data_IF_597094599873
#
_entry.id   IF_597094599873
#
_cell.length_a   1.000
_cell.length_b   1.000
_cell.length_c   1.000
_cell.angle_alpha   90.00
_cell.angle_beta   90.00
_cell.angle_gamma   90.00
#
_symmetry.space_group_name_H-M   'P 1'
#
loop_
_entity.id
_entity.type
_entity.pdbx_description
1 polymer ?
#
# COMPACT_ATOMS: atom_id res chain seq x y z
N UNK A 1 1.48 -11.31 -8.99
CA UNK A 1 -0.11 -12.11 -8.29
C UNK A 1 0.37 -12.07 -6.80
N UNK A 2 -0.83 -11.15 -6.22
CA UNK A 2 -1.18 -11.13 -4.63
C UNK A 2 -2.26 -11.76 -3.92
N UNK A 3 -2.07 -13.15 -3.97
CA UNK A 3 -3.58 -13.48 -3.29
C UNK A 3 -2.43 -14.80 -2.02
N UNK A 4 -1.52 -13.97 -1.74
CA UNK A 4 -0.97 -14.39 -0.42
C UNK A 4 -0.36 -13.43 0.54
N UNK A 5 -0.09 -13.89 1.97
CA UNK A 5 0.26 -13.00 2.57
C UNK A 5 2.16 -12.74 2.68
N UNK A 6 2.71 -11.70 3.14
CA UNK A 6 4.02 -11.54 2.85
C UNK A 6 3.97 -12.57 3.80
N UNK A 7 5.38 -14.19 3.49
CA UNK A 7 6.41 -14.21 3.94
C UNK A 7 7.52 -14.39 4.68
N UNK A 8 7.84 -14.14 5.98
CA UNK A 8 9.84 -14.07 6.36
C UNK A 8 10.04 -14.66 7.33
N UNK A 9 11.00 -15.17 7.17
CA UNK A 9 12.16 -16.24 8.35
C UNK A 9 12.83 -14.72 8.90
N UNK A 10 13.21 -15.38 9.92
CA UNK A 10 13.65 -14.02 11.32
C UNK A 10 13.11 -14.19 12.82
N UNK A 11 13.61 -13.08 13.27
CA UNK A 11 13.00 -13.06 15.03
C UNK A 11 12.14 -11.84 15.19
N UNK A 12 11.23 -12.04 15.71
CA UNK A 12 9.91 -10.78 16.23
C UNK A 12 10.13 -10.69 17.52
N UNK A 13 10.19 -9.72 18.09
CA UNK A 13 9.69 -9.59 19.82
C UNK A 13 8.92 -8.52 20.03
N UNK A 14 8.62 -9.25 20.84
CA UNK A 14 7.04 -7.86 21.32
C UNK A 14 7.23 -7.67 22.98
N UNK A 15 7.18 -6.87 23.36
CA UNK A 15 7.14 -6.44 24.49
C UNK A 15 5.88 -5.28 25.10
N UNK A 16 5.55 -4.72 26.19
CA UNK A 16 4.83 -4.13 26.87
C UNK A 16 5.93 -2.88 27.34
N UNK A 17 5.69 -1.76 27.09
CA UNK A 17 6.80 -0.36 27.78
C UNK A 17 5.75 0.42 28.32
N UNK A 18 6.10 0.66 29.31
CA UNK A 18 5.76 1.78 30.30
C UNK A 18 3.91 1.79 29.65
N UNK A 19 2.87 3.09 28.99
CA UNK A 19 1.59 2.83 28.62
C UNK A 19 1.76 2.14 27.08
N UNK A 20 3.12 1.53 26.65
CA UNK A 20 2.20 1.12 25.33
C UNK A 20 3.27 0.16 24.91
N UNK A 21 3.31 -0.25 23.72
CA UNK A 21 3.83 -2.05 23.67
C UNK A 21 5.26 -1.89 22.25
N UNK A 22 6.02 -2.06 22.45
CA UNK A 22 7.41 -1.90 21.60
C UNK A 22 7.15 -3.47 20.42
N UNK A 23 7.03 -3.05 19.09
CA UNK A 23 7.55 -4.71 17.84
C UNK A 23 9.46 -4.47 17.83
N UNK A 24 10.14 -4.91 18.30
CA UNK A 24 11.27 -5.17 17.58
C UNK A 24 11.16 -6.41 16.47
N UNK A 25 11.61 -6.27 15.15
CA UNK A 25 12.13 -7.63 14.47
C UNK A 25 13.34 -7.41 13.73
N UNK A 26 14.07 -8.57 13.09
CA UNK A 26 14.43 -8.46 11.78
C UNK A 26 14.30 -9.55 10.99
N UNK A 27 13.97 -9.87 9.73
CA UNK A 27 13.59 -10.33 9.14
C UNK A 27 13.86 -10.90 7.87
N UNK A 28 14.49 -11.92 6.50
CA UNK A 28 14.55 -12.11 5.22
C UNK A 28 13.03 -11.80 4.78
N UNK A 29 12.99 -11.02 3.62
CA UNK A 29 11.24 -11.64 3.52
C UNK A 29 11.68 -12.31 2.20
N UNK A 30 10.65 -13.40 2.07
CA UNK A 30 10.18 -14.65 1.30
C UNK A 30 10.34 -13.70 -0.12
N UNK A 31 11.46 -13.73 -1.38
CA UNK A 31 10.98 -13.76 -2.77
C UNK A 31 10.20 -14.66 -3.65
N UNK A 32 8.85 -14.41 -4.08
CA UNK A 32 8.20 -14.88 -5.06
C UNK A 32 8.70 -15.30 -6.01
N UNK A 33 9.10 -16.81 -6.80
CA UNK A 33 9.35 -17.20 -8.00
C UNK A 33 8.27 -18.02 -9.12
N UNK A 34 8.34 -17.94 -10.16
CA UNK A 34 9.02 -16.86 -11.05
C UNK A 34 8.53 -15.79 -10.13
N UNK A 35 9.13 -14.18 -10.32
CA UNK A 35 9.15 -12.71 -10.78
C UNK A 35 9.05 -12.14 -12.10
N UNK A 36 9.56 -12.89 -13.48
CA UNK A 36 9.18 -12.47 -14.26
C UNK A 36 8.04 -12.72 -14.87
N UNK A 37 7.55 -11.71 -15.70
CA UNK A 37 6.20 -11.91 -16.73
C UNK A 37 6.13 -12.92 -17.66
N UNK A 38 7.17 -13.06 -18.15
CA UNK A 38 7.48 -14.24 -19.47
C UNK A 38 7.31 -15.97 -18.39
N UNK A 39 8.09 -16.41 -17.61
CA UNK A 39 8.30 -17.42 -17.02
C UNK A 39 6.34 -17.82 -16.05
N UNK A 40 5.77 -16.54 -15.55
CA UNK A 40 4.44 -16.42 -15.16
C UNK A 40 3.66 -17.47 -16.39
N UNK A 41 3.72 -16.26 -17.16
CA UNK A 41 2.84 -16.78 -18.37
C UNK A 41 2.79 -17.88 -19.32
N UNK A 42 3.99 -18.32 -19.02
CA UNK A 42 4.72 -19.79 -19.38
C UNK A 42 4.12 -20.87 -18.06
N UNK A 43 3.32 -20.60 -17.14
CA UNK A 43 3.48 -21.46 -15.91
C UNK A 43 4.72 -22.16 -15.91
N UNK A 44 6.05 -21.44 -16.05
CA UNK A 44 7.46 -22.02 -14.86
C UNK A 44 6.79 -22.08 -13.45
N UNK A 45 7.02 -23.42 -12.89
CA UNK A 45 7.03 -23.78 -11.22
C UNK A 45 8.86 -23.07 -11.08
N UNK A 46 8.65 -22.60 -9.98
CA UNK A 46 9.94 -22.11 -8.98
C UNK A 46 9.52 -22.23 -7.95
N UNK A 47 10.78 -22.65 -6.52
CA UNK A 47 10.13 -22.53 -5.51
C UNK A 47 10.46 -21.17 -4.87
N UNK A 48 10.18 -20.32 -3.81
CA UNK A 48 10.02 -19.25 -3.38
C UNK A 48 11.52 -19.17 -2.26
N UNK A 49 12.17 -18.46 -2.61
CA UNK A 49 13.43 -18.52 -1.86
C UNK A 49 13.63 -17.31 -0.91
N UNK A 50 14.01 -17.48 0.33
CA UNK A 50 14.70 -16.43 1.51
C UNK A 50 16.10 -15.72 0.59
N UNK A 51 16.67 -14.74 0.55
CA UNK A 51 17.70 -14.24 0.31
C UNK A 51 18.80 -13.60 1.55
N UNK A 52 19.56 -13.66 1.75
CA UNK A 52 20.56 -12.88 2.80
C UNK A 52 20.91 -11.84 2.76
N UNK A 53 20.99 -11.18 1.06
CA UNK A 53 21.02 -10.09 0.93
C UNK A 53 20.34 -9.24 1.09
N UNK A 54 18.84 -9.87 1.03
CA UNK A 54 17.39 -8.99 1.16
C UNK A 54 17.09 -9.19 2.63
N UNK A 55 17.03 -7.92 3.36
CA UNK A 55 16.87 -8.09 5.00
C UNK A 55 16.05 -6.56 5.03
N UNK A 56 14.78 -7.11 6.39
CA UNK A 56 13.93 -6.24 6.74
C UNK A 56 13.94 -5.86 8.12
N UNK A 57 13.98 -5.02 8.46
CA UNK A 57 13.81 -4.83 10.43
C UNK A 57 13.71 -3.38 10.10
N UNK A 58 12.94 -3.45 11.82
CA UNK A 58 11.68 -2.47 12.19
C UNK A 58 11.90 -2.27 13.89
N UNK A 59 11.77 -0.90 13.87
CA UNK A 59 11.03 -0.76 15.83
C UNK A 59 9.52 -0.37 15.74
N UNK A 60 9.07 -0.81 15.90
CA UNK A 60 7.18 0.12 15.94
C UNK A 60 6.98 0.01 17.32
N UNK A 61 6.76 1.03 17.74
CA UNK A 61 6.24 1.40 19.37
C UNK A 61 4.73 2.11 18.97
N UNK A 62 3.88 1.59 19.43
CA UNK A 62 2.30 2.49 19.61
C UNK A 62 2.15 2.55 21.24
N UNK A 63 1.26 3.47 21.37
CA UNK A 63 0.89 3.59 22.98
C UNK A 63 -0.92 4.03 22.76
N UNK A 64 -1.20 3.88 23.37
CA UNK A 64 -3.02 4.87 23.86
C UNK A 64 -3.20 5.73 24.61
N UNK A 65 -3.30 7.00 23.87
CA UNK A 65 -3.66 8.16 24.98
C UNK A 65 -4.92 8.64 25.65
N UNK A 66 -5.58 7.39 25.75
CA UNK A 66 -7.43 7.79 26.24
C UNK A 66 -7.73 8.23 25.37
N UNK A 67 -9.32 7.90 25.71
CA UNK A 67 -10.04 8.66 25.02
C UNK A 67 -10.30 8.73 23.36
N UNK A 68 -10.04 7.30 23.24
CA UNK A 68 -10.14 6.56 21.81
C UNK A 68 -8.63 6.99 20.65
N UNK A 69 -7.84 7.65 21.57
CA UNK A 69 -6.38 8.07 20.69
C UNK A 69 -5.19 7.56 21.06
N UNK A 70 -4.91 7.02 19.99
CA UNK A 70 -3.75 6.44 20.12
C UNK A 70 -2.68 7.08 18.96
N UNK A 71 -0.98 6.62 19.54
CA UNK A 71 0.07 7.24 18.89
C UNK A 71 0.95 5.92 18.25
N UNK A 72 1.67 6.05 16.62
CA UNK A 72 2.55 4.61 16.96
C UNK A 72 3.64 5.50 16.10
N UNK A 73 5.19 5.34 16.47
CA UNK A 73 6.05 5.86 15.99
C UNK A 73 6.77 4.45 15.81
N UNK A 74 7.44 4.71 14.55
CA UNK A 74 8.16 3.75 14.04
C UNK A 74 9.35 4.15 13.19
N UNK A 75 10.27 2.84 12.51
CA UNK A 75 11.14 3.04 12.09
C UNK A 75 11.64 1.50 11.40
N UNK A 76 11.75 1.83 9.98
CA UNK A 76 11.49 0.17 9.11
C UNK A 76 12.96 0.69 8.50
N UNK A 77 13.93 -0.36 8.25
CA UNK A 77 14.92 -0.52 7.61
C UNK A 77 15.15 -1.44 6.28
N UNK A 78 15.07 -1.41 5.14
CA UNK A 78 15.37 -2.17 4.53
C UNK A 78 16.74 -2.21 3.68
N UNK A 79 17.43 -3.40 3.51
CA UNK A 79 18.56 -3.35 2.93
C UNK A 79 18.59 -4.53 2.06
N UNK A 80 18.91 -4.29 0.40
CA UNK A 80 19.17 -5.07 -0.44
C UNK A 80 20.45 -4.84 -1.23
N UNK A 81 20.96 -6.12 -1.82
CA UNK A 81 22.52 -5.99 -2.65
C UNK A 81 22.34 -6.80 -3.53
N UNK A 82 23.05 -6.61 -4.38
CA UNK A 82 23.31 -7.72 -5.64
C UNK A 82 24.20 -9.12 -5.19
N UNK A 83 23.77 -10.16 -5.45
CA UNK A 83 24.46 -11.66 -5.72
C UNK A 83 24.81 -11.54 -7.38
N UNK A 84 25.54 -12.88 -7.36
CA UNK A 84 26.23 -13.19 -8.52
C UNK A 84 25.06 -14.06 -9.59
N UNK A 85 23.83 -14.26 -9.13
CA UNK A 85 22.38 -14.74 -9.72
C UNK A 85 21.29 -13.70 -9.95
N UNK A 86 21.40 -12.51 -9.12
CA UNK A 86 20.62 -11.74 -9.31
C UNK A 86 20.95 -10.24 -8.75
N UNK A 87 20.88 -9.69 -10.27
CA UNK A 87 21.16 -8.03 -9.94
C UNK A 87 20.01 -6.98 -9.53
N UNK A 88 20.01 -6.18 -8.84
CA UNK A 88 19.06 -5.47 -7.70
C UNK A 88 19.27 -3.85 -8.06
N UNK A 89 18.47 -3.28 -6.94
CA UNK A 89 19.03 -1.49 -7.39
C UNK A 89 19.30 -1.17 -5.99
N UNK A 90 19.81 -2.38 -5.22
CA UNK A 90 21.02 -1.92 -4.03
C UNK A 90 20.39 -0.92 -3.17
N UNK A 91 18.98 -1.50 -2.39
CA UNK A 91 18.30 -0.66 -1.48
C UNK A 91 18.82 -0.81 -0.54
N UNK A 92 18.74 0.72 0.07
CA UNK A 92 19.37 0.92 1.45
C UNK A 92 18.74 2.13 2.02
N UNK A 93 17.15 1.67 2.72
CA UNK A 93 16.76 2.24 3.18
C UNK A 93 16.25 2.55 4.86
N UNK A 94 15.96 4.04 5.11
CA UNK A 94 15.42 4.04 6.42
C UNK A 94 14.44 5.14 6.27
N UNK A 95 13.35 4.22 7.15
CA UNK A 95 11.66 4.80 7.02
C UNK A 95 11.44 5.17 8.18
N UNK A 96 11.69 6.36 9.11
CA UNK A 96 11.04 6.63 10.35
C UNK A 96 9.55 7.16 9.69
N UNK A 97 8.80 7.05 10.27
CA UNK A 97 7.11 7.57 10.53
C UNK A 97 6.77 7.63 12.06
N UNK A 98 5.22 8.30 11.78
CA UNK A 98 4.15 8.23 12.73
C UNK A 98 3.25 8.36 12.56
N UNK A 99 2.10 8.05 13.35
CA UNK A 99 0.80 7.60 13.28
C UNK A 99 -0.28 8.32 14.16
N UNK A 100 -1.04 8.87 14.54
CA UNK A 100 -2.02 9.71 15.17
C UNK A 100 -3.37 9.57 14.58
N UNK A 101 -3.50 8.66 15.57
CA UNK A 101 -5.53 8.47 15.24
C UNK A 101 -6.10 8.71 16.57
N UNK A 102 -7.43 9.19 15.99
CA UNK A 102 -8.37 9.51 16.96
C UNK A 102 -9.16 8.42 16.39
N UNK A 103 -9.75 7.52 17.17
CA UNK A 103 -10.62 6.41 16.55
C UNK A 103 -12.50 6.25 16.16
N UNK A 104 -12.79 6.11 15.83
CA UNK A 104 -14.96 6.61 15.01
C UNK A 104 -15.22 5.67 16.21
N UNK A 105 -16.41 6.72 16.81
CA UNK A 105 -17.34 6.53 17.90
C UNK A 105 -18.46 7.15 17.57
N UNK A 106 -19.75 6.35 17.87
CA UNK A 106 -20.96 6.87 17.71
C UNK A 106 -21.47 8.45 17.83
N UNK A 107 -22.22 9.27 16.74
CA UNK A 107 -22.27 10.33 17.49
C UNK A 107 -21.44 11.46 17.37
N UNK A 108 -19.55 10.89 17.39
CA UNK A 108 -17.88 11.92 17.63
C UNK A 108 -17.85 11.66 15.94
N UNK A 109 -16.76 12.77 16.01
CA UNK A 109 -15.80 13.03 14.78
C UNK A 109 -14.29 12.17 15.30
N UNK A 110 -13.83 11.76 14.43
CA UNK A 110 -12.62 10.82 14.01
C UNK A 110 -11.35 11.35 12.72
N UNK A 111 -10.32 11.25 13.53
CA UNK A 111 -9.08 11.56 12.89
C UNK A 111 -8.12 10.77 12.26
N UNK A 112 -7.78 10.35 11.42
CA UNK A 112 -6.12 9.80 11.25
C UNK A 112 -5.18 10.59 10.80
N UNK A 113 -4.02 10.87 10.73
CA UNK A 113 -2.74 11.58 10.30
C UNK A 113 -1.91 10.40 10.71
N UNK A 114 -0.74 9.83 9.05
CA UNK A 114 -0.20 8.95 9.03
C UNK A 114 1.00 9.94 8.41
N UNK A 115 2.57 9.73 8.42
CA UNK A 115 3.35 10.41 7.55
C UNK A 115 4.87 9.90 7.76
N UNK A 116 5.33 9.34 6.70
CA UNK A 116 6.44 8.86 6.70
C UNK A 116 7.72 9.59 5.62
N UNK A 117 9.36 9.57 6.16
CA UNK A 117 9.87 10.17 5.38
C UNK A 117 11.09 8.52 5.03
N UNK A 118 11.22 8.38 3.98
CA UNK A 118 12.23 7.84 3.38
C UNK A 118 14.00 8.12 2.79
N UNK A 119 14.96 7.76 3.69
CA UNK A 119 16.10 7.90 3.07
C UNK A 119 16.83 7.29 3.14
N UNK A 120 17.82 7.38 2.50
CA UNK A 120 19.47 6.41 1.73
C UNK A 120 19.76 6.15 1.15
N UNK A 121 20.14 4.73 0.16
CA UNK A 121 20.75 4.88 -1.00
C UNK A 121 20.06 3.80 -2.16
N UNK A 122 19.90 3.91 -2.96
CA UNK A 122 19.75 3.30 -4.15
C UNK A 122 20.31 3.57 -5.59
N UNK A 123 19.76 1.98 -6.44
CA UNK A 123 20.70 2.44 -7.84
C UNK A 123 19.52 2.50 -8.98
N UNK A 124 19.34 3.10 -10.29
CA UNK A 124 17.82 3.80 -10.55
C UNK A 124 17.51 2.49 -11.64
N UNK A 125 18.40 1.26 -11.76
CA UNK A 125 17.72 0.32 -12.63
C UNK A 125 18.72 -1.25 -11.08
N UNK A 126 17.88 -2.21 -11.90
CA UNK A 126 18.81 -3.13 -11.63
C UNK A 126 19.59 -3.98 -12.81
N UNK A 127 19.82 -3.25 -13.63
CA UNK A 127 20.47 -3.35 -14.75
C UNK A 127 22.35 -3.58 -14.42
N UNK A 128 23.02 -4.75 -15.00
CA UNK A 128 24.19 -4.85 -14.34
C UNK A 128 25.03 -3.95 -14.59
N UNK A 129 24.63 -2.74 -15.88
CA UNK A 129 26.05 -1.65 -16.40
C UNK A 129 25.26 -0.39 -15.20
N UNK A 130 24.00 -0.42 -14.12
CA UNK A 130 24.08 0.42 -13.29
C UNK A 130 24.71 0.14 -11.89
N UNK A 131 25.88 0.87 -11.77
CA UNK A 131 26.39 0.46 -10.67
C UNK A 131 26.77 1.99 -9.25
N UNK A 132 25.67 2.55 -10.01
CA UNK A 132 25.84 4.03 -9.50
C UNK A 132 24.82 4.19 -7.86
N UNK A 133 25.45 4.54 -7.21
CA UNK A 133 24.17 4.38 -5.91
C UNK A 133 23.93 6.49 -6.16
N UNK A 134 22.50 6.62 -6.14
CA UNK A 134 22.00 7.65 -5.70
C UNK A 134 21.40 8.03 -4.28
N UNK A 135 21.41 9.29 -3.89
CA UNK A 135 20.89 9.51 -2.79
C UNK A 135 19.08 9.35 -2.72
N UNK A 136 18.41 9.00 -1.63
CA UNK A 136 16.85 8.75 -1.60
C UNK A 136 16.86 9.55 -0.93
N UNK A 137 15.41 10.63 -1.23
CA UNK A 137 14.47 11.67 -0.27
C UNK A 137 13.06 11.43 -0.80
N UNK A 138 12.11 10.87 0.17
CA UNK A 138 10.61 10.41 -0.43
C UNK A 138 10.06 10.77 0.72
N UNK A 139 8.44 10.55 0.66
CA UNK A 139 8.06 10.28 1.41
C UNK A 139 6.54 10.28 1.61
N UNK A 140 5.55 9.95 2.97
CA UNK A 140 3.98 9.95 2.23
C UNK A 140 3.40 10.82 3.68
N UNK A 141 2.08 11.36 3.24
CA UNK A 141 1.26 11.94 3.97
C UNK A 141 -0.30 11.10 3.78
N UNK A 142 -1.35 10.66 4.97
CA UNK A 142 -2.01 10.57 4.83
C UNK A 142 -2.98 11.06 5.84
N UNK A 143 -4.12 11.20 5.44
CA UNK A 143 -5.13 12.06 6.49
C UNK A 143 -6.30 11.66 5.63
N UNK A 144 -7.50 11.22 6.98
CA UNK A 144 -8.27 10.88 7.26
C UNK A 144 -9.05 11.72 8.21
N UNK A 145 -10.49 12.06 7.60
CA UNK A 145 -11.22 12.90 8.94
C UNK A 145 -13.11 12.26 8.61
N UNK A 146 -13.42 11.96 10.12
CA UNK A 146 -14.94 11.06 9.59
C UNK A 146 -15.69 11.70 10.91
N UNK A 147 -17.05 11.13 10.11
CA UNK A 147 -18.02 11.46 11.49
C UNK A 147 -18.69 10.17 11.57
N UNK A 148 -19.19 9.40 12.48
CA UNK A 148 -20.03 8.13 12.61
C UNK A 148 -21.28 8.92 13.21
N UNK A 149 -22.41 8.80 12.69
CA UNK A 149 -23.71 9.29 12.70
C UNK A 149 -24.35 7.81 14.43
N UNK A 150 -25.18 9.11 15.02
CA UNK A 150 -25.73 8.29 16.08
C UNK A 150 -27.01 7.51 15.53
N UNK A 151 -26.55 6.57 14.93
CA UNK A 151 -27.64 5.48 13.70
C UNK A 151 -27.47 3.80 14.29
N UNK A 152 -28.63 2.96 14.35
CA UNK A 152 -28.55 2.01 13.97
C UNK A 152 -27.80 1.10 13.36
N UNK A 153 -27.56 1.49 12.06
CA UNK A 153 -26.95 1.27 11.42
C UNK A 153 -25.28 1.85 11.24
N UNK A 154 -24.88 2.26 12.05
CA UNK A 154 -23.79 3.40 12.13
C UNK A 154 -23.28 3.48 11.44
N UNK A 155 -23.52 4.47 10.55
CA UNK A 155 -23.46 5.01 8.88
C UNK A 155 -21.95 6.15 9.26
N UNK A 156 -20.59 5.82 8.50
CA UNK A 156 -19.53 6.78 8.82
C UNK A 156 -19.56 7.17 7.61
N UNK A 157 -19.27 8.63 7.06
CA UNK A 157 -18.94 9.21 6.25
C UNK A 157 -17.34 10.03 6.19
N UNK A 158 -16.45 9.43 5.62
CA UNK A 158 -15.25 9.98 5.85
C UNK A 158 -14.53 10.63 4.61
N UNK A 159 -13.81 11.91 4.63
CA UNK A 159 -12.83 12.36 3.67
C UNK A 159 -11.08 12.11 3.70
N UNK A 160 -10.86 11.44 3.22
CA UNK A 160 -9.40 10.71 2.73
C UNK A 160 -8.69 11.74 1.84
N UNK A 161 -7.66 11.79 2.29
CA UNK A 161 -6.08 12.30 1.20
C UNK A 161 -4.62 11.49 1.41
N UNK A 162 -4.37 10.99 0.57
CA UNK A 162 -2.97 10.78 0.53
C UNK A 162 -2.23 11.54 -0.41
N UNK A 163 -0.86 11.84 -0.12
CA UNK A 163 0.10 12.40 -0.75
C UNK A 163 1.30 11.13 -0.82
N UNK A 164 2.06 10.88 -1.81
CA UNK A 164 2.80 10.33 -1.79
C UNK A 164 4.18 10.42 -3.05
N UNK A 165 5.31 10.35 -2.19
CA UNK A 165 6.18 11.22 -3.67
C UNK A 165 6.31 9.99 -4.55
N UNK A 166 6.80 10.59 -5.87
CA UNK A 166 6.98 10.05 -7.01
C UNK A 166 9.19 10.56 -7.34
N UNK A 167 9.54 10.12 -8.71
CA UNK A 167 10.92 10.00 -8.56
C UNK A 167 11.46 11.51 -8.73
N UNK A 168 10.65 12.15 -9.03
CA UNK A 168 10.91 13.79 -9.16
C UNK A 168 12.81 13.75 -10.41
N UNK A 169 12.49 12.96 -11.09
CA UNK A 169 13.57 12.88 -12.43
C UNK A 169 14.85 12.66 -12.36
N UNK A 170 15.85 13.42 -12.94
CA UNK A 170 17.65 13.34 -12.96
C UNK A 170 18.02 13.32 -11.76
N UNK A 171 18.81 12.66 -10.75
CA UNK A 171 19.58 13.21 -9.56
C UNK A 171 19.15 12.30 -8.05
N UNK A 172 18.62 12.50 -7.44
CA UNK A 172 18.17 11.99 -6.22
C UNK A 172 17.01 11.20 -6.76
N UNK A 173 16.53 10.18 -6.01
CA UNK A 173 15.69 9.28 -6.15
C UNK A 173 14.36 9.64 -5.24
N UNK A 174 13.61 10.29 -5.69
CA UNK A 174 12.32 11.10 -4.37
C UNK A 174 11.41 9.96 -4.81
N UNK A 175 11.01 8.70 -5.75
CA UNK A 175 10.12 7.79 -5.33
C UNK A 175 9.88 7.04 -4.00
N UNK A 176 8.71 7.26 -3.12
CA UNK A 176 8.75 6.27 -2.22
C UNK A 176 8.08 4.68 -2.93
N UNK A 177 9.34 4.17 -1.78
CA UNK A 177 9.33 2.72 -1.62
C UNK A 177 8.15 2.22 -0.63
N UNK A 178 7.06 1.58 -0.63
CA UNK A 178 6.09 1.24 0.13
C UNK A 178 6.42 0.20 1.10
N UNK A 179 7.86 -0.90 0.58
CA UNK A 179 8.15 -1.72 1.53
C UNK A 179 7.71 -3.10 1.41
N UNK A 180 7.24 -3.66 2.41
CA UNK A 180 6.18 -4.71 2.50
C UNK A 180 4.73 -4.35 3.15
N UNK A 181 4.42 -2.87 3.14
CA UNK A 181 3.00 -2.55 2.99
C UNK A 181 1.67 -3.36 2.28
N UNK A 182 0.74 -3.17 3.05
CA UNK A 182 -0.50 -3.72 2.39
C UNK A 182 -1.47 -2.68 1.39
N UNK A 183 -1.91 -2.99 0.33
CA UNK A 183 -2.78 -2.08 -0.14
C UNK A 183 -3.76 -2.08 0.11
N UNK A 184 -4.40 -3.28 0.56
CA UNK A 184 -5.86 -3.30 0.83
C UNK A 184 -6.78 -2.70 1.88
N UNK A 185 -5.73 -1.96 2.93
CA UNK A 185 -6.73 -1.09 3.65
C UNK A 185 -6.84 0.38 3.49
N UNK A 186 -6.26 0.51 2.19
CA UNK A 186 -6.37 2.24 1.78
C UNK A 186 -6.56 1.89 0.20
N UNK A 187 -6.25 1.60 -0.70
CA UNK A 187 -6.30 1.40 -2.43
C UNK A 187 -6.78 0.30 -3.14
N UNK A 188 -7.33 -0.48 -2.50
CA UNK A 188 -8.62 -1.38 -3.36
C UNK A 188 -8.59 -2.75 -3.16
N UNK A 189 -9.39 -3.70 -3.02
CA UNK A 189 -9.60 -5.25 -2.91
C UNK A 189 -7.71 -5.86 -3.40
N UNK A 190 -7.42 -6.80 -1.98
CA UNK A 190 -6.92 -8.17 -2.53
C UNK A 190 -6.66 -8.47 -3.66
N UNK A 191 -6.00 -9.45 -4.22
CA UNK A 191 -5.96 -10.27 -5.96
C UNK A 191 -5.13 -9.85 -6.60
N UNK A 192 -5.90 -9.73 -7.60
CA UNK A 192 -5.09 -8.94 -9.07
C UNK A 192 -5.65 -7.55 -9.15
N UNK A 193 -6.59 -7.18 -8.19
CA UNK A 193 -6.51 -5.77 -8.43
C UNK A 193 -5.39 -4.76 -7.92
N UNK A 194 -4.46 -4.01 -8.47
CA UNK A 194 -3.44 -3.25 -7.99
C UNK A 194 -2.56 -2.43 -8.62
N UNK A 195 -3.38 -1.66 -9.24
CA UNK A 195 -3.06 -0.32 -10.00
C UNK A 195 -2.38 0.36 -8.76
N UNK A 196 -2.89 1.47 -7.33
CA UNK A 196 -3.05 1.86 -6.69
C UNK A 196 -1.73 1.24 -5.69
N UNK A 197 -1.15 2.06 -5.27
CA UNK A 197 -0.33 1.63 -4.30
C UNK A 197 0.21 2.96 -3.37
N UNK A 198 1.19 2.77 -2.20
CA UNK A 198 2.02 4.10 -1.82
C UNK A 198 2.72 4.40 -2.65
N UNK A 199 2.80 5.23 -4.03
CA UNK A 199 4.16 5.45 -4.39
C UNK A 199 3.68 6.19 -5.74
N UNK A 200 3.82 7.28 -5.72
CA UNK A 200 3.62 8.75 -6.89
C UNK A 200 2.10 8.85 -7.35
N UNK A 201 1.82 9.41 -5.95
CA UNK A 201 0.23 8.99 -5.84
C UNK A 201 -0.03 10.61 -4.91
N UNK A 202 -1.14 11.19 -5.65
CA UNK A 202 -2.21 12.49 -4.74
C UNK A 202 -3.34 12.30 -5.23
N UNK A 203 -3.92 12.18 -3.84
CA UNK A 203 -5.48 11.02 -4.01
C UNK A 203 -6.26 11.56 -2.93
N UNK A 204 -7.28 12.29 -3.36
CA UNK A 204 -8.72 12.90 -2.28
C UNK A 204 -9.71 11.65 -2.79
N UNK A 205 -10.24 11.45 -1.45
CA UNK A 205 -11.34 10.43 -1.45
C UNK A 205 -12.47 10.66 -0.40
N UNK A 206 -13.51 9.58 -0.75
CA UNK A 206 -14.49 10.41 -0.11
C UNK A 206 -14.97 8.31 0.41
N UNK A 207 -15.28 7.93 1.77
CA UNK A 207 -15.72 6.65 1.89
C UNK A 207 -16.98 6.62 2.85
N UNK A 208 -17.85 6.39 2.74
CA UNK A 208 -19.24 5.51 3.23
C UNK A 208 -18.79 4.38 4.07
N UNK A 209 -19.62 4.13 5.17
CA UNK A 209 -19.01 3.02 5.87
C UNK A 209 -20.34 2.50 6.66
N UNK A 210 -20.80 1.45 6.80
CA UNK A 210 -22.02 1.17 7.47
C UNK A 210 -21.90 -0.19 7.93
N UNK A 211 -22.37 -0.03 8.85
CA UNK A 211 -22.94 -1.59 9.92
C UNK A 211 -23.93 -1.90 10.61
N UNK A 212 -24.92 -2.31 8.99
CA UNK A 212 -26.16 -2.52 8.84
C UNK A 212 -26.43 -3.33 10.59
N UNK A 213 -26.12 -4.41 11.19
CA UNK A 213 -25.98 -5.03 12.29
C UNK A 213 -24.81 -5.45 12.68
N UNK A 214 -24.73 -6.77 13.64
CA UNK A 214 -23.15 -7.32 13.58
C UNK A 214 -23.00 -8.53 13.31
N UNK A 215 -24.14 -9.10 11.93
CA UNK A 215 -23.49 -9.84 10.67
C UNK A 215 -23.27 -9.32 9.45
N UNK A 216 -23.74 -8.18 9.62
CA UNK A 216 -23.37 -7.44 7.95
C UNK A 216 -23.14 -5.98 8.39
N UNK A 217 -21.82 -5.43 7.45
CA UNK A 217 -21.08 -4.70 7.02
C UNK A 217 -21.03 -4.29 6.00
N UNK A 218 -20.24 -3.16 5.43
CA UNK A 218 -20.22 -2.57 4.03
C UNK A 218 -19.57 -1.67 4.16
N UNK A 219 -18.99 -1.20 2.78
CA UNK A 219 -18.38 0.08 2.30
C UNK A 219 -18.42 0.21 0.97
N UNK A 220 -18.43 1.63 0.67
CA UNK A 220 -18.01 2.41 -0.57
C UNK A 220 -17.11 3.76 -0.98
N UNK A 221 -16.46 3.65 -1.74
CA UNK A 221 -15.42 4.36 -1.36
C UNK A 221 -15.11 5.02 -3.15
N UNK A 222 -15.31 6.44 -2.98
CA UNK A 222 -14.64 7.03 -4.64
C UNK A 222 -13.43 7.60 -4.21
N UNK A 223 -12.59 7.75 -5.40
CA UNK A 223 -11.40 8.67 -5.40
C UNK A 223 -10.69 8.80 -6.64
N UNK A 224 -10.14 10.35 -6.70
CA UNK A 224 -9.35 10.64 -7.53
C UNK A 224 -8.13 10.28 -7.39
N UNK A 225 -7.26 9.71 -8.67
CA UNK A 225 -5.69 9.61 -8.84
C UNK A 225 -4.91 10.37 -9.90
N UNK A 226 -4.01 10.85 -8.71
CA UNK A 226 -3.47 11.73 -9.78
C UNK A 226 -1.56 11.61 -9.68
N UNK A 227 -1.09 11.52 -10.66
CA UNK A 227 0.22 11.24 -10.60
C UNK A 227 1.44 12.65 -9.41
N UNK A 228 2.14 12.27 -8.47
CA UNK A 228 2.81 13.31 -7.92
C UNK A 228 4.05 13.55 -8.77
N UNK A 229 4.83 12.76 -9.62
CA UNK A 229 5.07 13.30 -10.78
C UNK A 229 5.06 12.43 -11.72
N UNK A 230 4.31 13.19 -13.21
CA UNK A 230 3.83 13.28 -14.42
C UNK A 230 4.76 12.05 -14.99
N UNK A 231 5.94 11.90 -15.18
CA UNK A 231 6.76 11.20 -15.30
C UNK A 231 7.47 10.10 -15.07
N UNK A 232 6.68 9.34 -13.68
CA UNK A 232 7.01 8.17 -13.14
C UNK A 232 5.90 7.39 -13.06
N UNK A 233 5.87 6.18 -12.81
CA UNK A 233 4.38 5.23 -13.02
C UNK A 233 3.72 6.12 -11.76
N UNK A 234 2.20 5.85 -12.00
CA UNK A 234 1.40 5.77 -10.85
C UNK A 234 1.42 4.19 -10.16
N UNK A 235 1.31 4.68 -9.02
CA UNK A 235 1.55 3.26 -8.11
C UNK A 235 2.24 1.75 -8.41
N UNK A 236 1.56 0.72 -8.68
CA UNK A 236 2.33 -0.42 -9.38
C UNK A 236 1.69 -0.74 -11.08
N UNK A 237 1.22 0.38 -11.53
CA UNK A 237 0.47 0.26 -13.32
C UNK A 237 1.85 0.03 -14.01
N UNK A 238 2.90 0.65 -13.71
CA UNK A 238 4.74 0.35 -14.66
C UNK A 238 3.98 1.38 -15.98
N UNK A 239 2.92 2.03 -16.38
CA UNK A 239 2.56 2.97 -17.04
C UNK A 239 3.32 4.32 -17.14
N UNK A 240 3.85 4.76 -17.99
CA UNK A 240 5.05 5.82 -17.63
C UNK A 240 5.10 6.83 -19.47
N UNK A 241 5.00 7.79 -18.85
CA UNK A 241 5.28 8.96 -19.60
C UNK A 241 6.57 9.58 -19.77
N UNK A 242 7.76 9.53 -20.10
CA UNK A 242 8.70 10.38 -19.54
C UNK A 242 8.99 11.76 -20.06
N UNK A 243 8.19 12.00 -21.28
CA UNK A 243 7.77 13.98 -21.75
C UNK A 243 6.82 14.61 -20.22
N UNK A 244 6.04 13.26 -19.89
CA UNK A 244 4.97 14.43 -19.07
C UNK A 244 3.55 14.73 -19.94
N UNK A 245 3.14 14.74 -21.11
CA UNK A 245 2.49 14.44 -21.87
C UNK A 245 1.18 14.19 -21.98
N UNK A 246 1.45 13.25 -21.13
CA UNK A 246 -0.06 12.42 -21.15
C UNK A 246 -1.12 13.02 -19.78
N UNK A 247 -0.04 13.77 -19.09
CA UNK A 247 -0.41 14.39 -17.83
C UNK A 247 -0.44 13.90 -16.78
N UNK A 248 -1.31 14.28 -15.78
CA UNK A 248 -1.29 13.70 -14.45
C UNK A 248 -2.43 12.72 -13.91
N UNK A 249 -3.33 13.25 -14.33
CA UNK A 249 -4.65 12.30 -14.35
C UNK A 249 -5.07 10.75 -14.61
N UNK A 250 -4.58 10.14 -13.57
CA UNK A 250 -4.33 8.98 -13.62
C UNK A 250 -5.78 7.81 -13.95
N UNK A 251 -6.76 8.93 -12.77
CA UNK A 251 -8.16 8.59 -13.03
C UNK A 251 -9.42 8.24 -11.75
N UNK A 252 -10.23 7.67 -11.50
CA UNK A 252 -11.05 7.35 -10.56
C UNK A 252 -11.43 6.31 -10.58
N UNK A 253 -11.43 5.68 -9.17
CA UNK A 253 -11.42 4.83 -8.30
C UNK A 253 -12.72 4.63 -7.63
N UNK A 254 -13.85 3.68 -7.87
CA UNK A 254 -14.76 3.57 -7.13
C UNK A 254 -14.38 1.98 -6.52
N UNK A 255 -14.28 1.65 -5.12
CA UNK A 255 -14.57 0.14 -4.63
C UNK A 255 -15.49 0.05 -3.65
N UNK A 256 -16.88 -0.76 -3.92
CA UNK A 256 -17.19 -1.36 -2.76
C UNK A 256 -16.99 -3.09 -2.19
N UNK A 257 -17.58 -3.24 -0.88
CA UNK A 257 -17.14 -4.49 -0.21
C UNK A 257 -18.23 -3.99 0.64
N UNK A 258 -18.77 -5.45 0.33
CA UNK A 258 -20.03 -6.32 1.70
C UNK A 258 -19.85 -7.64 2.36
N UNK A 259 -19.60 -7.48 3.72
CA UNK A 259 -19.38 -8.58 4.45
C UNK A 259 -20.62 -8.81 5.19
N UNK A 260 -20.77 -10.25 5.37
CA UNK A 260 -21.78 -11.12 5.81
C UNK A 260 -21.03 -11.98 6.66
N UNK A 261 -21.42 -12.05 8.32
CA UNK A 261 -20.88 -13.19 8.98
C UNK A 261 -22.39 -14.42 8.76
N UNK A 262 -22.53 -15.69 8.38
CA UNK A 262 -23.22 -16.40 8.33
C UNK A 262 -23.55 -16.87 9.37
N UNK A 263 -22.41 -17.70 9.92
CA UNK A 263 -22.15 -18.29 11.18
C UNK A 263 -21.03 -17.52 12.31
N UNK A 264 -20.85 -17.94 13.68
CA UNK A 264 -19.57 -17.66 14.46
C UNK A 264 -17.98 -18.33 13.65
N UNK A 265 -18.14 -19.01 12.93
CA UNK A 265 -17.20 -19.25 12.34
C UNK A 265 -16.86 -18.95 10.48
N UNK A 266 -17.56 -19.02 10.00
CA UNK A 266 -18.23 -18.50 8.49
C UNK A 266 -18.53 -17.01 8.19
N UNK A 267 -17.45 -16.43 7.39
CA UNK A 267 -17.87 -15.28 7.01
C UNK A 267 -17.33 -15.19 5.27
N UNK A 268 -18.72 -14.47 4.93
CA UNK A 268 -18.53 -14.71 3.14
C UNK A 268 -17.81 -12.83 2.85
N UNK A 269 -17.53 -12.79 1.87
CA UNK A 269 -17.20 -11.12 1.62
C UNK A 269 -17.13 -11.02 0.25
N UNK A 270 -17.45 -10.06 0.19
CA UNK A 270 -17.96 -9.81 -1.95
C UNK A 270 -17.49 -8.13 -1.90
N UNK A 271 -16.96 -8.17 -2.53
CA UNK A 271 -16.70 -6.61 -3.39
C UNK A 271 -15.78 -6.21 -4.48
N UNK A 272 -15.80 -5.25 -4.96
CA UNK A 272 -15.05 -5.18 -6.14
C UNK A 272 -14.28 -3.71 -6.21
N UNK A 273 -13.58 -3.43 -7.58
CA UNK A 273 -13.26 -1.70 -7.52
C UNK A 273 -13.30 -1.69 -8.95
N UNK A 274 -13.63 -0.29 -9.55
CA UNK A 274 -13.51 -0.54 -10.99
C UNK A 274 -12.93 1.20 -11.02
N UNK A 275 -11.73 1.35 -12.15
CA UNK A 275 -10.83 2.31 -12.23
C UNK A 275 -11.39 2.71 -13.81
N UNK A 276 -12.31 3.78 -13.53
CA UNK A 276 -12.49 4.71 -15.07
C UNK A 276 -10.93 5.46 -14.99
N UNK A 277 -10.39 5.01 -16.24
CA UNK A 277 -8.84 5.45 -16.94
C UNK A 277 -9.34 7.15 -16.91
N UNK A 278 -7.51 7.82 -16.31
CA UNK A 278 -7.89 9.49 -17.20
C UNK A 278 -6.60 9.24 -18.09
N UNK A 279 -6.11 9.97 -18.74
CA UNK A 279 -5.11 10.60 -19.61
C UNK A 279 -3.52 9.91 -19.22
N UNK A 280 -3.32 9.72 -17.74
CA UNK A 280 -2.39 9.52 -18.03
C UNK A 280 -2.34 7.50 -17.92
N UNK A 281 -2.80 7.18 -17.79
CA UNK A 281 -3.24 5.71 -18.29
C UNK A 281 -3.47 5.20 -19.72
N UNK A 282 -4.32 6.15 -20.39
CA UNK A 282 -4.89 6.06 -21.70
C UNK A 282 -4.07 6.73 -22.88
N UNK A 283 -2.97 7.86 -22.44
CA UNK A 283 -2.10 8.34 -23.50
C UNK A 283 -0.90 7.96 -23.32
N UNK A 284 -0.23 7.65 -22.29
CA UNK A 284 1.01 7.01 -22.18
C UNK A 284 1.59 6.20 -23.25
N UNK A 285 2.86 6.46 -23.68
CA UNK A 285 3.40 5.65 -24.65
C UNK A 285 3.19 4.18 -24.57
N UNK A 286 3.51 4.11 -23.30
CA UNK A 286 3.31 2.12 -22.94
C UNK A 286 2.12 1.89 -22.56
N UNK A 287 1.00 2.73 -22.80
CA UNK A 287 -0.27 2.07 -22.08
C UNK A 287 -0.77 0.95 -22.82
N UNK A 288 -1.29 -0.31 -21.86
CA UNK A 288 -1.84 -1.41 -22.45
C UNK A 288 -2.57 -1.36 -23.44
N UNK A 289 -3.75 -0.99 -23.00
CA UNK A 289 -5.37 -0.71 -23.05
C UNK A 289 -6.13 0.48 -22.32
N UNK A 290 -6.85 0.98 -23.28
CA UNK A 290 -7.10 2.32 -22.99
C UNK A 290 -8.78 2.44 -22.25
N UNK A 291 -9.48 1.13 -22.24
CA UNK A 291 -10.36 0.66 -21.87
C UNK A 291 -10.65 0.65 -19.78
N UNK A 292 -11.35 1.12 -19.54
CA UNK A 292 -11.64 0.99 -17.81
C UNK A 292 -11.23 -0.16 -17.31
N UNK A 293 -10.83 -0.72 -16.05
CA UNK A 293 -10.34 -1.91 -15.15
C UNK A 293 -11.52 -2.41 -14.61
N UNK A 294 -12.26 -3.15 -14.39
CA UNK A 294 -13.31 -4.10 -13.58
C UNK A 294 -12.41 -4.75 -12.78
N UNK A 295 -12.95 -5.57 -11.62
CA UNK A 295 -12.36 -6.08 -11.01
C UNK A 295 -13.36 -6.41 -9.62
N UNK A 296 -13.54 -7.91 -9.42
CA UNK A 296 -14.80 -8.54 -8.75
C UNK A 296 -14.71 -9.81 -7.95
N UNK A 297 -14.70 -9.85 -6.75
CA UNK A 297 -14.44 -11.00 -6.09
C UNK A 297 -15.73 -10.99 -5.10
N UNK A 298 -15.35 -12.84 -4.54
CA UNK A 298 -15.98 -13.23 -3.62
C UNK A 298 -14.43 -14.47 -2.59
N UNK A 299 -15.05 -13.95 -1.76
CA UNK A 299 -14.25 -14.68 -0.12
C UNK A 299 -15.38 -15.51 0.68
N UNK A 300 -14.47 -16.85 1.18
CA UNK A 300 -14.85 -17.32 1.85
C UNK A 300 -14.07 -17.61 2.77
N UNK A 301 -13.93 -17.17 4.14
CA UNK A 301 -13.66 -17.85 5.27
C UNK A 301 -13.56 -18.57 6.16
N UNK A 302 -13.32 -19.37 6.56
CA UNK A 302 -13.41 -20.56 7.75
C UNK A 302 -13.05 -21.08 8.60
N UNK A 303 -13.07 -20.19 9.95
CA UNK A 303 -12.39 -20.67 11.10
C UNK A 303 -12.35 -21.59 11.71
N UNK A 304 -11.83 -22.73 11.84
CA UNK A 304 -11.98 -24.16 12.98
C UNK A 304 -10.72 -23.77 13.82
#
# INVERSE_FOLDING_TARGET
FRNTTNAYTGARFDTPVADGALTAFWVMPQVRLPDDRAAIEDNRIAWNRERSDLQFAGLFWTRDLGQRRSLDLYVYGLTESDDADQQTRNLRLATPGVRWRQSPAAGLWDVEVEAAAQVGQVRRSASPADTQDVDVGAGFLHLEAGRTFGHHWSPRLAAQFDYVAGDGGQGDYGRFDTLYGARRFEFGPAGLYGAVSRANLVSPGIRLEVKLNSKLDGFVAVRGLWLEDARDSLGATGVIDPSGDSGRFGGTQIEARVRYKLTPDVTLETGGARLFKGRALTDAPNAPSPDDTTYGYVDVTYAF
#
